data_IF_150441230178
#
_entry.id   IF_150441230178
#
_cell.length_a   1.000
_cell.length_b   1.000
_cell.length_c   1.000
_cell.angle_alpha   90.00
_cell.angle_beta   90.00
_cell.angle_gamma   90.00
#
_symmetry.space_group_name_H-M   'P 1'
#
loop_
_entity.id
_entity.type
_entity.pdbx_description
1 polymer ?
#
# COMPACT_ATOMS: atom_id res chain seq x y z
N UNK A 1 -16.62 12.33 -31.93
CA UNK A 1 -17.12 11.61 -30.43
C UNK A 1 -15.44 11.88 -29.79
N UNK A 2 -15.53 12.28 -28.76
CA UNK A 2 -14.37 12.82 -27.93
C UNK A 2 -14.25 11.62 -26.79
N UNK A 3 -13.19 11.03 -27.23
CA UNK A 3 -12.35 9.77 -26.31
C UNK A 3 -12.34 10.71 -25.19
N UNK A 4 -13.31 9.85 -23.99
CA UNK A 4 -13.05 9.75 -22.47
C UNK A 4 -11.90 9.38 -22.35
N UNK A 5 -10.73 10.06 -21.95
CA UNK A 5 -9.26 9.24 -21.31
C UNK A 5 -9.73 8.79 -19.96
N UNK A 6 -9.71 7.65 -20.34
CA UNK A 6 -9.79 6.61 -18.92
C UNK A 6 -8.72 6.87 -17.80
N UNK A 7 -9.09 8.00 -16.71
CA UNK A 7 -8.21 8.53 -15.74
C UNK A 7 -7.57 7.10 -15.23
N UNK A 8 -7.97 6.11 -15.35
CA UNK A 8 -7.31 5.09 -14.86
C UNK A 8 -6.27 4.30 -15.58
N UNK A 9 -5.68 4.53 -16.66
CA UNK A 9 -4.69 4.65 -17.90
C UNK A 9 -3.59 5.26 -17.30
N UNK A 10 -3.42 6.46 -16.08
CA UNK A 10 -2.19 7.09 -16.08
C UNK A 10 -1.42 6.71 -15.10
N UNK A 11 -1.62 5.52 -14.05
CA UNK A 11 -0.97 5.60 -12.87
C UNK A 11 -0.52 4.08 -13.15
N UNK A 12 -0.99 3.14 -13.84
CA UNK A 12 -0.79 1.98 -13.59
C UNK A 12 0.40 1.20 -15.17
N UNK A 13 0.89 1.92 -15.20
CA UNK A 13 2.42 1.01 -16.28
C UNK A 13 3.17 0.33 -14.63
N UNK A 14 2.73 -0.81 -15.30
CA UNK A 14 3.42 -1.97 -14.42
C UNK A 14 5.35 -1.36 -15.26
N UNK A 15 6.21 -0.68 -14.70
CA UNK A 15 7.44 -0.22 -15.37
C UNK A 15 7.91 -1.15 -14.46
N UNK A 16 8.21 -2.71 -15.95
CA UNK A 16 8.96 -3.57 -15.67
C UNK A 16 10.39 -3.29 -15.61
N UNK A 17 11.70 -3.23 -14.72
CA UNK A 17 12.75 -2.67 -14.51
C UNK A 17 13.62 -2.29 -15.87
N UNK A 18 14.39 -1.12 -15.59
CA UNK A 18 14.33 -0.61 -17.20
C UNK A 18 15.54 -1.28 -17.62
N UNK A 19 16.39 -1.73 -16.49
CA UNK A 19 17.74 -2.53 -17.04
C UNK A 19 17.16 -3.88 -17.72
N UNK A 20 16.75 -4.16 -17.92
CA UNK A 20 16.19 -5.25 -18.71
C UNK A 20 14.97 -5.05 -19.96
N UNK A 21 14.87 -3.88 -20.54
CA UNK A 21 14.13 -3.35 -21.19
C UNK A 21 14.73 -2.52 -22.73
N UNK A 22 14.93 -2.97 -23.93
CA UNK A 22 14.85 -1.83 -25.14
C UNK A 22 13.70 -1.96 -25.38
N UNK A 23 12.86 -0.62 -25.56
CA UNK A 23 10.99 -0.34 -25.83
C UNK A 23 11.89 0.14 -27.50
N UNK A 24 10.35 -1.05 -28.02
CA UNK A 24 10.44 -1.07 -29.34
C UNK A 24 9.00 -0.38 -29.71
N UNK A 25 8.93 1.02 -30.57
CA UNK A 25 7.98 1.72 -30.68
C UNK A 25 7.10 0.14 -31.84
N UNK A 26 5.91 -0.06 -31.60
CA UNK A 26 4.85 -0.65 -32.59
C UNK A 26 3.56 0.14 -32.40
N UNK A 27 2.71 -1.16 -32.96
CA UNK A 27 1.61 -0.59 -33.44
C UNK A 27 0.31 -0.36 -32.19
N UNK A 28 0.87 -1.07 -31.33
CA UNK A 28 -0.30 -0.93 -29.84
C UNK A 28 0.70 -0.21 -28.96
N UNK A 29 1.49 0.47 -29.09
CA UNK A 29 2.46 1.23 -28.16
C UNK A 29 3.79 0.44 -27.42
N UNK A 30 3.90 0.95 -26.68
CA UNK A 30 5.46 0.48 -25.89
C UNK A 30 5.62 -0.99 -25.48
N UNK A 31 6.37 -1.40 -26.20
CA UNK A 31 6.64 -3.42 -26.21
C UNK A 31 7.77 -3.37 -25.43
N UNK A 32 7.72 -4.42 -24.80
CA UNK A 32 8.77 -5.03 -23.99
C UNK A 32 9.60 -6.14 -24.27
N UNK A 33 10.70 -5.92 -24.46
CA UNK A 33 11.34 -7.28 -24.47
C UNK A 33 11.69 -8.07 -23.74
N UNK A 34 11.25 -9.31 -24.34
CA UNK A 34 11.14 -10.56 -23.30
C UNK A 34 12.21 -10.97 -23.57
N UNK A 35 13.05 -11.48 -22.16
CA UNK A 35 14.12 -12.01 -22.15
C UNK A 35 13.56 -13.29 -21.29
N UNK A 36 14.21 -14.64 -21.32
CA UNK A 36 13.51 -15.61 -20.95
C UNK A 36 14.21 -15.80 -19.23
N UNK A 37 13.49 -15.78 -18.27
CA UNK A 37 12.95 -15.88 -16.89
C UNK A 37 12.24 -16.33 -16.59
N UNK A 38 12.38 -17.25 -15.19
CA UNK A 38 11.13 -17.93 -14.65
C UNK A 38 9.69 -17.31 -14.86
N UNK A 39 9.71 -16.27 -14.80
CA UNK A 39 8.25 -15.48 -14.57
C UNK A 39 7.67 -15.17 -15.87
N UNK A 40 8.78 -14.82 -16.93
CA UNK A 40 8.19 -14.14 -18.21
C UNK A 40 8.07 -15.76 -18.68
N UNK A 41 8.67 -16.56 -18.75
CA UNK A 41 8.32 -18.18 -18.84
C UNK A 41 6.89 -18.46 -18.35
N UNK A 42 6.53 -18.31 -17.06
CA UNK A 42 5.38 -18.73 -16.76
C UNK A 42 4.13 -17.94 -17.77
N UNK A 43 4.29 -16.96 -17.85
CA UNK A 43 3.30 -15.63 -18.61
C UNK A 43 3.33 -16.28 -20.27
N UNK A 44 3.87 -17.42 -20.18
CA UNK A 44 3.83 -17.47 -21.94
C UNK A 44 4.08 -19.35 -22.23
N UNK A 45 4.47 -19.84 -21.10
CA UNK A 45 4.40 -21.16 -21.22
C UNK A 45 3.48 -21.77 -22.09
N UNK A 46 2.36 -21.92 -22.61
CA UNK A 46 1.76 -22.32 -23.72
C UNK A 46 2.09 -21.98 -25.25
N UNK A 47 2.38 -20.93 -25.17
CA UNK A 47 3.06 -19.83 -26.20
C UNK A 47 4.58 -20.43 -26.16
N UNK A 48 5.56 -21.00 -25.20
CA UNK A 48 6.88 -21.18 -25.73
C UNK A 48 6.79 -23.33 -26.22
N UNK A 49 5.94 -23.37 -25.79
CA UNK A 49 5.21 -25.07 -26.35
C UNK A 49 5.31 -25.46 -27.62
N UNK A 50 5.15 -24.03 -28.31
CA UNK A 50 4.71 -24.35 -30.07
C UNK A 50 6.03 -23.79 -30.31
N UNK A 51 6.78 -24.90 -31.00
CA UNK A 51 8.17 -24.87 -31.54
C UNK A 51 8.39 -23.67 -33.30
N UNK A 52 6.96 -23.11 -33.42
CA UNK A 52 7.32 -22.57 -34.51
C UNK A 52 7.61 -21.08 -34.79
N UNK A 53 7.37 -20.35 -33.26
CA UNK A 53 7.72 -18.90 -32.78
C UNK A 53 7.56 -18.87 -31.58
N UNK A 54 9.06 -18.08 -31.70
CA UNK A 54 9.31 -17.65 -30.14
C UNK A 54 8.85 -16.41 -29.62
N UNK A 55 8.35 -16.18 -28.34
CA UNK A 55 7.53 -14.87 -27.98
C UNK A 55 9.39 -14.10 -27.58
N UNK A 56 9.16 -12.87 -28.33
CA UNK A 56 10.20 -11.37 -28.38
C UNK A 56 9.78 -10.46 -27.25
N UNK A 57 8.27 -10.17 -27.74
CA UNK A 57 7.88 -9.03 -26.59
C UNK A 57 6.46 -9.08 -26.04
N UNK A 58 6.21 -8.44 -25.36
CA UNK A 58 4.92 -8.57 -24.58
C UNK A 58 4.85 -7.22 -24.29
N UNK A 59 3.17 -6.39 -24.23
CA UNK A 59 2.92 -5.58 -24.89
C UNK A 59 2.71 -5.07 -23.28
N UNK A 60 2.27 -3.95 -22.25
CA UNK A 60 1.83 -3.29 -21.17
C UNK A 60 0.74 -4.20 -20.62
N UNK A 61 0.29 -4.59 -19.73
CA UNK A 61 -0.48 -4.72 -18.90
C UNK A 61 -2.23 -3.81 -19.25
N UNK A 62 -3.04 -4.39 -19.42
CA UNK A 62 -4.59 -3.10 -19.74
C UNK A 62 -5.49 -4.08 -18.63
N UNK A 63 -5.73 -3.20 -17.74
CA UNK A 63 -6.82 -3.19 -16.78
C UNK A 63 -8.37 -3.53 -17.08
N UNK A 64 -8.68 -4.84 -17.03
CA UNK A 64 -10.04 -5.32 -17.74
C UNK A 64 -10.79 -4.56 -16.01
N UNK A 65 -12.10 -4.74 -17.08
CA UNK A 65 -13.44 -4.02 -15.61
C UNK A 65 -13.32 -5.18 -14.83
N UNK A 66 -13.83 -4.95 -13.25
CA UNK A 66 -13.82 -5.57 -12.28
C UNK A 66 -15.37 -6.78 -13.15
N UNK A 67 -15.01 -8.27 -12.84
CA UNK A 67 -16.29 -8.49 -13.15
C UNK A 67 -16.24 -9.07 -11.72
N UNK A 68 -17.79 -8.51 -11.30
CA UNK A 68 -18.61 -8.47 -10.61
C UNK A 68 -19.01 -9.97 -9.46
N UNK A 69 -18.79 -11.09 -10.47
CA UNK A 69 -19.08 -12.40 -9.72
C UNK A 69 -17.63 -12.52 -8.66
N UNK A 70 -16.44 -12.06 -9.49
CA UNK A 70 -15.44 -12.99 -8.27
C UNK A 70 -14.71 -11.79 -7.36
N UNK A 71 -14.70 -10.74 -7.70
CA UNK A 71 -14.06 -9.50 -6.99
C UNK A 71 -12.73 -9.10 -7.44
N UNK A 72 -11.97 -10.30 -8.19
CA UNK A 72 -10.69 -10.17 -8.66
C UNK A 72 -10.52 -9.24 -9.81
N UNK A 73 -8.81 -8.60 -9.08
CA UNK A 73 -8.84 -7.81 -10.63
C UNK A 73 -8.36 -8.15 -11.56
N UNK A 74 -8.33 -7.71 -13.00
CA UNK A 74 -8.35 -8.98 -14.66
C UNK A 74 -6.99 -7.54 -14.92
N UNK A 75 -6.19 -8.84 -15.63
CA UNK A 75 -5.24 -7.60 -16.73
C UNK A 75 -4.72 -8.76 -17.78
N UNK A 76 -5.22 -7.56 -18.85
CA UNK A 76 -4.88 -8.19 -20.11
C UNK A 76 -3.48 -8.02 -20.92
N UNK A 77 -2.84 -8.82 -21.65
CA UNK A 77 -1.37 -8.46 -22.33
C UNK A 77 -1.43 -9.26 -23.71
N UNK A 78 -0.75 -8.68 -24.60
CA UNK A 78 -0.67 -9.61 -25.62
C UNK A 78 0.94 -9.98 -25.69
N UNK A 79 1.46 -10.89 -26.36
CA UNK A 79 2.48 -11.64 -26.65
C UNK A 79 2.90 -11.49 -28.20
N UNK A 80 3.99 -10.94 -28.82
CA UNK A 80 4.22 -10.92 -30.29
C UNK A 80 5.83 -11.71 -30.00
N UNK A 81 6.11 -11.64 -31.50
CA UNK A 81 7.19 -12.09 -32.11
C UNK A 81 8.53 -10.99 -32.30
N UNK A 82 9.47 -11.57 -33.22
CA UNK A 82 10.52 -11.16 -33.33
C UNK A 82 10.27 -9.58 -34.26
N UNK A 83 9.92 -9.86 -35.35
CA UNK A 83 9.01 -8.97 -36.18
C UNK A 83 7.87 -8.38 -36.07
N UNK A 84 7.09 -8.57 -34.74
CA UNK A 84 5.86 -7.65 -34.45
C UNK A 84 4.92 -7.98 -34.82
N UNK A 85 4.47 -9.39 -34.99
CA UNK A 85 3.56 -9.94 -35.04
C UNK A 85 2.38 -10.43 -33.44
N UNK A 86 1.30 -10.18 -33.76
CA UNK A 86 0.71 -10.50 -32.27
C UNK A 86 0.31 -12.11 -32.26
N UNK A 87 1.30 -12.82 -31.65
CA UNK A 87 1.03 -14.25 -31.24
C UNK A 87 -0.31 -14.56 -30.24
N UNK A 88 -0.57 -14.29 -29.21
CA UNK A 88 -1.88 -14.27 -28.55
C UNK A 88 -2.18 -13.11 -27.36
N UNK A 89 -2.88 -13.10 -26.73
CA UNK A 89 -3.32 -12.35 -25.88
C UNK A 89 -4.44 -13.07 -24.56
N UNK A 90 -3.56 -13.09 -23.45
CA UNK A 90 -3.71 -13.36 -22.51
C UNK A 90 -4.14 -12.49 -21.30
N UNK A 91 -5.26 -13.08 -20.48
CA UNK A 91 -6.24 -12.19 -19.47
C UNK A 91 -5.32 -13.26 -18.15
N UNK A 92 -5.09 -12.47 -17.51
CA UNK A 92 -3.93 -12.69 -15.75
C UNK A 92 -4.96 -12.30 -15.08
N UNK A 93 -4.60 -12.96 -14.00
CA UNK A 93 -5.74 -12.38 -12.26
C UNK A 93 -4.34 -11.58 -11.19
N UNK A 94 -5.25 -11.13 -11.18
CA UNK A 94 -3.70 -9.69 -9.89
C UNK A 94 -3.64 -10.86 -8.78
N UNK A 95 -4.08 -11.94 -8.18
CA UNK A 95 -3.44 -13.16 -7.40
C UNK A 95 -2.23 -13.89 -8.43
N UNK A 96 -2.52 -14.04 -9.49
CA UNK A 96 -1.33 -15.02 -9.96
C UNK A 96 -0.35 -13.75 -10.62
N UNK A 97 -0.50 -12.70 -10.75
CA UNK A 97 0.67 -11.61 -11.35
C UNK A 97 1.50 -11.26 -9.74
N UNK A 98 0.76 -11.19 -8.31
CA UNK A 98 1.27 -11.07 -7.16
C UNK A 98 2.08 -12.30 -6.40
N UNK A 99 1.74 -13.69 -6.79
CA UNK A 99 2.29 -15.02 -7.36
C UNK A 99 3.72 -15.02 -7.33
N UNK A 100 3.51 -15.06 -9.07
CA UNK A 100 4.58 -14.68 -9.80
C UNK A 100 5.52 -13.63 -9.58
N UNK A 101 5.27 -12.65 -8.72
CA UNK A 101 5.96 -11.55 -8.29
C UNK A 101 6.94 -12.24 -6.72
N UNK A 102 6.20 -12.66 -5.95
CA UNK A 102 6.97 -13.19 -5.06
C UNK A 102 8.16 -13.90 -5.53
N UNK A 103 8.37 -15.08 -6.47
CA UNK A 103 10.07 -15.04 -6.49
C UNK A 103 10.79 -14.31 -7.51
N UNK A 104 10.29 -13.60 -8.21
CA UNK A 104 11.48 -12.81 -9.34
C UNK A 104 10.94 -11.45 -9.54
N UNK A 105 11.59 -10.10 -9.81
CA UNK A 105 11.45 -8.73 -9.35
C UNK A 105 10.34 -8.21 -10.59
N UNK A 106 8.90 -8.68 -10.45
CA UNK A 106 8.30 -7.91 -11.74
C UNK A 106 7.48 -6.59 -11.24
N UNK A 107 7.34 -5.83 -11.15
CA UNK A 107 7.04 -4.44 -10.65
C UNK A 107 6.34 -4.71 -8.69
N UNK A 108 7.29 -4.30 -8.55
CA UNK A 108 6.96 -3.84 -6.78
C UNK A 108 5.27 -3.90 -6.56
N UNK A 109 4.90 -5.04 -6.35
CA UNK A 109 3.29 -5.11 -6.05
C UNK A 109 2.81 -4.25 -4.80
N UNK A 110 4.20 -4.15 -3.72
CA UNK A 110 3.78 -3.11 -2.73
C UNK A 110 4.47 -1.65 -3.00
N UNK A 111 5.03 -1.23 -4.23
CA UNK A 111 5.13 0.08 -5.06
C UNK A 111 3.77 0.04 -5.37
N UNK A 112 2.55 -0.49 -6.25
CA UNK A 112 1.21 -0.33 -6.40
C UNK A 112 0.25 0.15 -5.46
N UNK A 113 0.78 -1.34 -4.24
CA UNK A 113 -0.41 -1.16 -3.23
C UNK A 113 0.07 -0.32 -2.34
N UNK A 114 1.01 0.42 -2.44
CA UNK A 114 1.79 2.09 -1.29
C UNK A 114 1.25 3.13 -2.35
N UNK A 115 1.16 3.42 -3.64
CA UNK A 115 0.76 4.35 -3.70
C UNK A 115 -0.85 4.09 -3.97
N UNK A 116 -2.36 3.84 -4.28
CA UNK A 116 -3.28 3.08 -3.54
C UNK A 116 -3.44 3.90 -2.33
N UNK A 117 -2.27 2.93 -1.77
CA UNK A 117 -2.11 3.61 0.36
C UNK A 117 -2.76 4.63 0.65
N UNK A 118 -1.61 5.70 -0.24
CA UNK A 118 -0.90 6.88 -0.38
C UNK A 118 -2.48 7.51 -0.74
N UNK A 119 -2.92 7.21 -1.95
CA UNK A 119 -3.58 8.10 -2.52
C UNK A 119 -5.54 8.19 -1.15
N UNK A 120 -5.54 6.78 -1.32
CA UNK A 120 -6.80 6.74 -0.24
C UNK A 120 -6.95 7.68 1.03
N UNK A 121 -5.49 7.81 1.52
CA UNK A 121 -5.40 8.06 3.11
C UNK A 121 -4.52 9.85 2.78
N UNK A 122 -4.46 10.49 1.63
CA UNK A 122 -3.95 11.83 1.41
C UNK A 122 -4.88 12.92 1.92
N UNK A 123 -6.05 12.44 1.98
CA UNK A 123 -7.15 13.60 2.99
C UNK A 123 -7.09 13.93 4.23
N UNK A 124 -6.45 12.65 4.87
CA UNK A 124 -5.86 12.35 6.44
C UNK A 124 -4.92 13.04 7.14
N UNK A 125 -3.85 13.33 6.38
CA UNK A 125 -2.51 13.66 6.62
C UNK A 125 -1.31 13.59 5.19
N UNK A 126 0.10 13.87 5.76
CA UNK A 126 1.10 14.36 4.67
C UNK A 126 1.90 12.51 5.24
N UNK A 127 2.23 12.55 4.17
CA UNK A 127 3.01 10.94 3.65
C UNK A 127 4.58 11.62 4.30
N UNK A 128 5.14 11.41 5.45
CA UNK A 128 6.69 11.41 5.21
C UNK A 128 7.44 9.69 5.28
N UNK A 129 8.64 10.01 5.06
CA UNK A 129 9.48 8.43 4.89
C UNK A 129 9.26 8.76 6.58
N UNK A 130 9.87 7.29 7.14
CA UNK A 130 10.39 7.10 8.08
C UNK A 130 11.81 7.17 7.74
N UNK A 131 12.13 8.22 8.17
CA UNK A 131 14.30 8.53 8.17
C UNK A 131 14.71 7.10 8.97
N UNK A 132 15.45 5.94 7.88
CA UNK A 132 16.34 5.33 8.21
C UNK A 132 16.28 5.17 9.58
N UNK A 133 15.74 3.83 10.12
CA UNK A 133 16.46 3.29 11.37
C UNK A 133 17.62 2.02 11.17
N UNK A 134 18.56 2.64 10.96
CA UNK A 134 19.93 1.92 10.25
C UNK A 134 20.18 0.96 11.63
N UNK A 135 20.24 -0.13 10.89
CA UNK A 135 20.12 -1.71 11.87
C UNK A 135 19.31 -2.59 11.94
N UNK A 136 17.67 -2.36 11.85
CA UNK A 136 16.93 -3.58 11.28
C UNK A 136 16.45 -4.03 10.18
N UNK A 137 17.61 -5.35 9.91
CA UNK A 137 17.08 -7.01 8.89
C UNK A 137 15.99 -6.74 8.58
N UNK A 138 15.07 -5.67 8.33
CA UNK A 138 13.09 -5.75 7.73
C UNK A 138 13.31 -4.88 6.64
N UNK A 139 12.82 -5.63 5.21
CA UNK A 139 12.36 -4.67 3.82
C UNK A 139 11.73 -3.75 4.31
N UNK A 140 12.05 -2.69 4.29
CA UNK A 140 11.54 -1.49 4.56
C UNK A 140 10.27 -0.81 3.52
N UNK A 141 8.86 -0.80 3.84
CA UNK A 141 8.15 -0.23 3.18
C UNK A 141 6.97 0.02 4.39
N UNK A 142 7.70 1.11 5.97
CA UNK A 142 6.61 1.45 7.00
C UNK A 142 7.20 3.13 6.43
N UNK A 143 5.14 3.52 6.31
CA UNK A 143 4.73 5.00 5.90
C UNK A 143 4.52 5.82 7.77
N UNK A 144 5.15 6.78 7.65
CA UNK A 144 4.73 7.75 8.45
C UNK A 144 3.64 8.43 7.76
N UNK A 145 2.55 8.61 8.46
CA UNK A 145 1.19 9.09 8.07
C UNK A 145 1.24 10.74 9.51
N UNK A 146 1.94 11.36 8.94
CA UNK A 146 1.51 12.73 9.75
C UNK A 146 0.45 13.39 9.71
N UNK A 147 -0.58 13.39 10.72
CA UNK A 147 -2.09 13.72 10.94
C UNK A 147 -2.21 14.85 11.11
N UNK A 148 -1.31 16.02 11.83
CA UNK A 148 -1.35 16.88 11.98
C UNK A 148 -1.84 18.01 10.80
N UNK A 149 -2.47 18.56 10.91
CA UNK A 149 -3.66 19.71 9.76
C UNK A 149 -3.10 21.10 9.85
N UNK A 150 -2.07 21.15 11.14
CA UNK A 150 -1.54 22.74 11.25
C UNK A 150 -0.19 22.59 11.94
N UNK A 151 0.84 23.62 12.46
CA UNK A 151 1.99 23.89 12.94
C UNK A 151 1.93 22.89 14.54
N UNK A 152 0.97 22.60 14.90
CA UNK A 152 1.06 21.75 16.03
C UNK A 152 0.82 20.72 16.05
N UNK A 153 2.09 20.34 17.20
CA UNK A 153 2.55 18.80 16.95
C UNK A 153 1.99 17.66 17.87
N UNK A 154 0.36 18.19 17.93
CA UNK A 154 0.03 17.17 19.07
C UNK A 154 -0.52 15.52 18.71
N UNK A 155 -0.73 15.62 17.76
CA UNK A 155 -1.82 14.23 17.40
C UNK A 155 -0.56 13.42 16.96
N UNK A 156 0.73 13.94 15.88
CA UNK A 156 1.72 13.32 15.55
C UNK A 156 1.73 12.34 14.94
N UNK A 157 2.45 11.46 15.15
CA UNK A 157 2.58 10.00 13.15
C UNK A 157 1.78 8.71 13.63
N UNK A 158 0.93 8.82 12.46
CA UNK A 158 0.45 7.16 12.73
C UNK A 158 1.75 6.30 11.21
N UNK A 159 2.60 5.36 12.30
CA UNK A 159 2.88 4.35 11.12
C UNK A 159 2.27 3.20 10.42
N UNK A 160 2.66 3.12 9.35
CA UNK A 160 1.70 2.30 8.43
C UNK A 160 2.55 1.30 7.79
N UNK A 161 2.45 -0.08 8.24
CA UNK A 161 3.38 -1.21 8.00
C UNK A 161 2.57 -2.20 7.25
N UNK A 162 2.38 -1.92 5.70
CA UNK A 162 1.51 -3.17 5.02
C UNK A 162 2.27 -4.43 4.98
N UNK A 163 1.39 -5.33 4.68
CA UNK A 163 1.89 -6.68 5.03
C UNK A 163 2.00 -7.25 3.22
N UNK A 164 2.68 -8.67 3.40
CA UNK A 164 2.78 -9.60 2.56
C UNK A 164 1.32 -9.94 1.93
N UNK A 165 0.42 -10.02 2.57
CA UNK A 165 -0.81 -10.83 2.49
C UNK A 165 -1.82 -9.89 2.04
N UNK A 166 -1.64 -8.45 2.39
CA UNK A 166 -2.30 -7.48 1.85
C UNK A 166 -2.90 -6.47 2.94
N UNK A 167 -2.57 -7.32 4.03
CA UNK A 167 -2.99 -6.71 5.50
C UNK A 167 -2.27 -5.36 5.90
N UNK A 168 -2.97 -4.86 6.80
CA UNK A 168 -1.84 -3.58 7.08
C UNK A 168 -1.98 -3.32 8.72
N UNK A 169 -0.95 -2.97 9.36
CA UNK A 169 -0.62 -2.73 10.61
C UNK A 169 -0.60 -1.36 11.11
N UNK A 170 -1.17 -0.95 12.14
CA UNK A 170 -1.17 0.68 12.79
C UNK A 170 -0.43 0.90 13.48
N UNK A 171 0.22 1.36 13.82
CA UNK A 171 1.14 1.80 15.06
C UNK A 171 1.46 3.48 15.37
N UNK A 172 1.05 3.71 16.65
CA UNK A 172 1.09 5.49 17.10
C UNK A 172 2.69 5.12 17.57
N UNK A 173 3.56 5.22 16.74
CA UNK A 173 4.83 4.57 17.63
C UNK A 173 5.70 6.35 18.22
N UNK A 174 6.31 6.30 19.32
CA UNK A 174 6.55 7.28 20.12
C UNK A 174 5.74 8.59 20.25
N UNK A 175 4.68 8.18 20.20
CA UNK A 175 3.73 9.63 20.24
C UNK A 175 2.37 9.03 21.43
N UNK A 176 3.13 8.41 22.85
CA UNK A 176 2.59 7.99 23.65
C UNK A 176 1.61 9.30 24.78
N UNK A 177 0.35 9.15 25.52
CA UNK A 177 -0.05 9.99 25.90
C UNK A 177 0.14 10.19 27.45
N UNK A 178 0.75 11.38 28.31
CA UNK A 178 1.23 11.19 29.59
C UNK A 178 -0.15 12.29 30.30
N UNK A 179 -0.03 11.45 31.29
CA UNK A 179 -1.17 12.04 32.25
C UNK A 179 -0.97 11.66 34.09
N UNK A 180 -1.29 12.87 34.66
CA UNK A 180 -1.09 12.98 35.79
C UNK A 180 -2.46 12.86 36.63
N UNK A 181 -3.12 13.32 36.21
CA UNK A 181 -4.84 14.11 36.74
C UNK A 181 -5.84 12.74 36.74
N UNK A 182 -6.52 12.31 37.37
CA UNK A 182 -7.60 11.63 37.20
C UNK A 182 -8.52 11.97 36.51
N UNK A 183 -9.20 13.24 36.67
CA UNK A 183 -10.35 13.83 35.97
C UNK A 183 -9.87 13.42 34.08
N UNK A 184 -8.26 14.02 34.10
CA UNK A 184 -7.66 13.95 32.58
C UNK A 184 -8.16 12.40 31.94
N UNK A 185 -7.49 11.25 32.99
CA UNK A 185 -7.59 10.35 32.47
C UNK A 185 -9.51 9.91 32.36
N UNK A 186 -9.87 10.15 33.28
CA UNK A 186 -11.39 9.71 32.75
C UNK A 186 -11.71 10.81 31.22
N UNK A 187 -11.65 11.72 30.91
CA UNK A 187 -11.65 12.21 29.84
C UNK A 187 -11.11 11.53 28.28
N UNK A 188 -9.87 11.29 28.68
CA UNK A 188 -9.22 10.48 27.87
C UNK A 188 -10.53 8.96 27.17
N UNK A 189 -10.48 8.33 28.73
CA UNK A 189 -11.73 7.17 28.44
C UNK A 189 -12.70 7.43 28.19
N UNK A 190 -13.24 8.77 28.41
CA UNK A 190 -14.93 8.82 27.39
C UNK A 190 -14.63 9.14 25.94
N UNK A 191 -13.57 10.01 25.53
CA UNK A 191 -13.26 9.45 24.11
C UNK A 191 -13.24 8.41 23.69
N UNK A 192 -12.43 7.63 24.08
CA UNK A 192 -11.89 6.03 23.88
C UNK A 192 -13.24 5.00 23.44
N UNK A 193 -14.54 5.63 24.71
CA UNK A 193 -15.48 4.59 24.87
C UNK A 193 -16.20 3.84 23.75
N UNK A 194 -16.49 2.90 23.66
CA UNK A 194 -16.85 2.51 22.60
C UNK A 194 -16.37 2.41 21.40
N UNK A 195 -15.15 2.72 21.02
CA UNK A 195 -14.41 2.93 19.38
C UNK A 195 -13.68 1.34 19.49
N UNK A 196 -13.18 1.18 18.28
CA UNK A 196 -12.52 -0.23 18.19
C UNK A 196 -10.92 -0.29 18.98
N UNK A 197 -10.55 1.30 19.40
CA UNK A 197 -8.61 1.33 19.68
C UNK A 197 -8.97 1.25 20.92
N UNK A 198 -8.03 0.32 21.78
CA UNK A 198 -7.95 0.00 23.10
C UNK A 198 -6.71 0.97 23.94
N UNK A 199 -6.68 1.05 24.72
CA UNK A 199 -5.97 1.90 25.76
C UNK A 199 -5.16 1.42 26.30
N UNK A 200 -3.99 1.43 26.69
CA UNK A 200 -2.49 0.72 27.57
C UNK A 200 -2.18 1.25 28.12
N UNK A 201 -2.70 1.47 29.62
CA UNK A 201 -2.13 2.05 30.81
C UNK A 201 -0.84 1.45 31.33
N UNK A 202 0.37 2.33 31.36
CA UNK A 202 1.40 1.60 32.54
C UNK A 202 1.86 3.20 33.18
N UNK A 203 1.90 2.79 34.62
CA UNK A 203 2.59 3.92 35.46
C UNK A 203 3.90 4.22 35.49
N UNK A 204 4.31 5.31 35.30
CA UNK A 204 5.56 5.40 35.46
C UNK A 204 6.42 5.68 36.72
N UNK A 205 7.20 5.34 36.90
CA UNK A 205 7.76 5.86 38.27
C UNK A 205 8.63 6.93 38.33
N UNK A 206 8.22 8.22 38.66
CA UNK A 206 8.60 9.63 39.12
C UNK A 206 8.16 9.76 40.45
N UNK A 207 8.44 10.97 40.60
CA UNK A 207 7.98 11.67 42.02
C UNK A 207 6.44 11.78 42.36
N UNK A 208 5.93 11.98 40.93
CA UNK A 208 4.09 12.09 41.68
C UNK A 208 3.56 11.08 40.25
N UNK A 209 1.98 10.98 40.52
CA UNK A 209 1.21 9.93 39.94
C UNK A 209 1.96 10.06 38.14
N UNK A 210 2.12 9.41 37.72
CA UNK A 210 1.95 9.49 36.14
C UNK A 210 2.19 8.34 35.03
N UNK A 211 0.90 8.60 34.24
CA UNK A 211 1.12 7.12 33.47
C UNK A 211 1.14 7.12 31.82
N UNK A 212 1.70 6.38 31.16
CA UNK A 212 2.18 6.69 29.93
C UNK A 212 0.92 5.69 29.56
N UNK A 213 0.33 6.34 28.24
CA UNK A 213 -0.73 6.03 27.63
C UNK A 213 -1.26 5.27 26.84
N UNK A 214 -1.04 4.64 25.67
CA UNK A 214 -0.55 4.17 24.70
C UNK A 214 -1.70 3.15 23.97
N UNK A 215 -1.97 3.51 22.68
CA UNK A 215 -2.37 2.60 21.65
C UNK A 215 -2.14 1.47 21.59
N UNK A 216 -2.49 0.16 21.55
CA UNK A 216 -1.70 -0.66 21.10
C UNK A 216 -1.74 -1.09 19.84
N UNK A 217 -0.50 -1.60 18.99
CA UNK A 217 -0.62 -2.07 17.32
C UNK A 217 -1.97 -2.50 17.26
N UNK A 218 -2.37 -2.37 15.63
CA UNK A 218 -3.97 -2.55 14.91
C UNK A 218 -3.51 -3.10 14.01
N UNK A 219 -4.00 -4.61 13.60
CA UNK A 219 -4.21 -5.41 12.39
C UNK A 219 -5.56 -5.14 11.70
N UNK A 220 -5.36 -4.92 10.27
CA UNK A 220 -6.51 -4.18 9.83
C UNK A 220 -6.62 -5.23 8.29
N UNK A 221 -7.59 -5.51 8.02
CA UNK A 221 -7.76 -6.78 6.63
C UNK A 221 -7.42 -5.87 5.10
N UNK A 222 -8.06 -4.87 5.16
CA UNK A 222 -7.61 -4.59 3.67
C UNK A 222 -7.55 -2.85 4.05
N UNK A 223 -7.99 -2.29 2.76
CA UNK A 223 -7.53 -0.76 2.71
C UNK A 223 -8.44 0.16 2.73
N UNK A 224 -9.63 -0.37 2.52
CA UNK A 224 -11.17 0.31 3.16
C UNK A 224 -11.34 0.18 4.54
N UNK A 225 -10.75 -1.19 5.66
CA UNK A 225 -10.49 -1.30 6.87
C UNK A 225 -9.27 -0.34 7.34
N UNK A 226 -8.22 -0.37 6.63
CA UNK A 226 -7.19 0.87 6.85
C UNK A 226 -7.74 2.09 6.99
N UNK A 227 -8.63 2.62 6.12
CA UNK A 227 -8.77 4.29 5.64
C UNK A 227 -10.08 4.34 7.01
N UNK A 228 -11.26 3.91 7.28
CA UNK A 228 -11.91 3.85 8.27
C UNK A 228 -11.16 3.78 9.92
N UNK A 229 -10.08 2.78 9.76
CA UNK A 229 -9.39 2.59 11.07
C UNK A 229 -8.67 4.18 11.42
N UNK A 230 -7.70 4.88 10.25
CA UNK A 230 -7.10 6.10 10.26
C UNK A 230 -8.19 6.93 10.56
N UNK A 231 -9.13 7.31 10.03
CA UNK A 231 -10.03 8.48 9.69
C UNK A 231 -10.72 8.37 11.25
N UNK A 232 -11.10 7.23 11.82
CA UNK A 232 -11.59 6.88 13.12
C UNK A 232 -10.66 7.44 14.48
N UNK A 233 -9.42 7.17 14.10
CA UNK A 233 -8.72 7.51 14.73
C UNK A 233 -8.04 9.02 15.15
N UNK A 234 -7.85 9.24 13.81
CA UNK A 234 -7.72 10.94 13.70
C UNK A 234 -8.91 11.73 14.46
N UNK A 235 -10.58 11.39 14.53
CA UNK A 235 -11.42 11.90 15.18
C UNK A 235 -10.97 11.85 16.52
N UNK A 236 -10.50 10.65 16.96
CA UNK A 236 -10.12 10.68 18.40
C UNK A 236 -9.10 11.49 19.09
N UNK A 237 -8.49 11.34 18.43
CA UNK A 237 -7.08 12.11 19.10
C UNK A 237 -7.11 13.31 18.74
N UNK A 238 -8.53 14.15 17.90
CA UNK A 238 -8.11 15.23 18.04
C UNK A 238 -9.31 16.06 18.80
N UNK A 239 -10.27 14.92 19.60
CA UNK A 239 -10.85 15.34 20.54
C UNK A 239 -9.91 15.34 22.18
N UNK A 240 -8.96 14.11 21.95
CA UNK A 240 -8.15 14.59 23.21
C UNK A 240 -7.23 15.40 23.14
N UNK A 241 -7.10 15.91 22.15
CA UNK A 241 -6.29 17.30 21.74
C UNK A 241 -6.68 18.57 22.21
N UNK A 242 -8.08 18.64 21.87
CA UNK A 242 -9.48 19.49 22.45
C UNK A 242 -9.77 19.58 23.37
N UNK A 243 -9.11 18.23 24.24
CA UNK A 243 -10.35 18.27 25.50
C UNK A 243 -9.88 18.13 26.80
N UNK A 244 -8.33 17.08 26.50
CA UNK A 244 -7.41 16.66 27.70
C UNK A 244 -6.57 17.19 27.67
N UNK A 245 -5.92 17.74 29.00
CA UNK A 245 -5.07 18.28 29.16
C UNK A 245 -3.67 17.54 29.72
N UNK A 246 -2.56 16.99 28.44
CA UNK A 246 -1.65 16.12 28.77
C UNK A 246 -0.37 16.60 28.89
N UNK A 247 0.06 16.15 29.72
CA UNK A 247 1.92 16.65 30.54
C UNK A 247 2.86 16.52 29.69
#
# INVERSE_FOLDING_TARGET
>A
MKNKYNKYNKYHNYQLNALSTTPKKGHDGLMLRYHSDNIMDSLCEEVINNDYCKPTYISQFYVLPKDDKSGEQMFNFKIYDKDGFQMSSRNVKESYLLDLSLPNQLVDATLIRNEEMKEALKDYGDFGWLEDTQGKERDDYSFALDINNEPYDTLGYIDIYPQADGSFTLEKYGSSFYVSELHEIEKLLSIFYGSVFSLKFKRIFVKWVRYEITIPRIEVADLSELKETVRTLRILLKKVDEQVNLD
#
